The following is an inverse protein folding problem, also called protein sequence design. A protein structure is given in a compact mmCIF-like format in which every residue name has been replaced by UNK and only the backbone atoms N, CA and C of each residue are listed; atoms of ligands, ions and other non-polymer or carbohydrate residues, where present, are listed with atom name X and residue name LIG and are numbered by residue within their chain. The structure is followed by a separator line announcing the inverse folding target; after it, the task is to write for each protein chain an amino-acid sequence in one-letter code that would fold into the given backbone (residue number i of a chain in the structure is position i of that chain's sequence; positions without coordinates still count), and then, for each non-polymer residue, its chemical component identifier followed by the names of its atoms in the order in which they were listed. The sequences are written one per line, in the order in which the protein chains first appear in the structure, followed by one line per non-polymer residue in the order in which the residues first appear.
data_IF_504805544177
#
_entry.id   IF_504805544177
#
_cell.length_a   1.000
_cell.length_b   1.000
_cell.length_c   1.000
_cell.angle_alpha   90.00
_cell.angle_beta   90.00
_cell.angle_gamma   90.00
#
_symmetry.space_group_name_H-M   'P 1'
#
loop_
_entity.id
_entity.type
_entity.pdbx_description
1 polymer ?
#
# COMPACT_ATOMS: atom_id res chain seq x y z
N UNK A 1 14.47 56.83 9.23
CA UNK A 1 13.71 55.69 8.29
C UNK A 1 14.45 54.48 8.30
N UNK A 2 13.30 53.28 9.05
CA UNK A 2 14.02 52.20 9.15
C UNK A 2 13.36 51.52 7.65
N UNK A 3 14.78 50.83 7.34
CA UNK A 3 14.68 50.18 5.71
C UNK A 3 13.95 48.64 6.67
N UNK A 4 12.49 47.94 6.40
CA UNK A 4 12.56 47.09 6.22
C UNK A 4 13.50 45.70 5.22
N UNK A 5 13.87 45.24 6.28
CA UNK A 5 14.57 43.79 5.43
C UNK A 5 13.65 43.17 4.89
N UNK A 6 13.46 43.34 3.78
CA UNK A 6 12.36 41.66 3.35
C UNK A 6 13.24 40.22 3.34
N UNK A 7 13.40 39.61 4.69
CA UNK A 7 13.81 38.00 4.12
C UNK A 7 12.88 37.59 3.24
N UNK A 8 13.45 37.43 2.21
CA UNK A 8 12.47 36.31 0.87
C UNK A 8 13.11 35.19 1.59
N UNK A 9 12.41 34.02 2.14
CA UNK A 9 12.43 32.60 2.24
C UNK A 9 12.15 31.92 1.26
N UNK A 10 13.14 31.74 0.57
CA UNK A 10 13.77 30.65 -0.82
C UNK A 10 13.31 29.47 -0.60
N UNK A 11 12.30 28.67 -0.20
CA UNK A 11 12.02 27.16 -0.05
C UNK A 11 12.17 26.98 -1.49
N UNK A 12 13.77 26.09 -1.66
CA UNK A 12 14.09 25.32 -3.05
C UNK A 12 13.46 23.83 -2.35
N UNK A 13 12.23 23.42 -2.09
CA UNK A 13 12.37 21.94 -2.59
C UNK A 13 12.06 21.15 -3.36
N UNK A 14 13.49 20.93 -3.58
CA UNK A 14 14.15 20.14 -4.52
C UNK A 14 13.90 18.54 -4.08
N UNK A 15 12.88 18.18 -4.48
CA UNK A 15 12.77 16.66 -4.68
C UNK A 15 13.58 16.24 -5.24
N UNK A 16 14.81 15.54 -4.95
CA UNK A 16 15.47 14.97 -5.91
C UNK A 16 14.58 13.53 -6.46
N UNK A 17 15.12 13.03 -7.35
CA UNK A 17 14.28 11.67 -8.08
C UNK A 17 14.82 10.74 -7.03
N UNK A 18 13.92 10.09 -6.81
CA UNK A 18 14.33 8.58 -6.03
C UNK A 18 13.31 7.35 -6.39
N UNK A 19 13.55 6.07 -6.20
CA UNK A 19 12.73 5.26 -6.65
C UNK A 19 11.80 5.06 -4.99
N UNK A 20 10.50 4.91 -4.85
CA UNK A 20 9.74 4.31 -3.46
C UNK A 20 8.56 3.19 -4.24
N UNK A 21 9.15 1.92 -3.00
CA UNK A 21 8.17 1.04 -3.26
C UNK A 21 7.01 0.85 -2.38
N UNK A 22 5.60 0.88 -3.06
CA UNK A 22 4.56 0.65 -1.84
C UNK A 22 5.06 -0.89 -1.07
N UNK A 23 4.51 -0.95 0.28
CA UNK A 23 4.70 -1.85 1.27
C UNK A 23 3.33 -2.91 1.49
N UNK A 24 2.43 -2.08 1.81
CA UNK A 24 1.32 -2.72 2.21
C UNK A 24 0.57 -3.91 0.99
N UNK A 25 0.01 -4.29 1.36
CA UNK A 25 -0.61 -5.24 0.05
C UNK A 25 -2.10 -5.75 1.07
N UNK A 26 -3.04 -6.63 0.04
CA UNK A 26 -4.08 -6.70 0.63
C UNK A 26 -3.85 -8.68 0.36
N UNK A 27 -2.96 -9.02 0.57
CA UNK A 27 -2.95 -10.25 0.52
C UNK A 27 -3.92 -10.95 1.82
N UNK A 28 -3.91 -12.21 2.06
CA UNK A 28 -5.14 -12.64 2.73
C UNK A 28 -3.82 -13.47 3.80
N UNK A 29 -2.66 -13.70 3.39
CA UNK A 29 -1.64 -15.08 3.83
C UNK A 29 -0.91 -13.92 4.83
N UNK A 30 -0.69 -12.73 4.44
CA UNK A 30 0.39 -11.16 4.89
C UNK A 30 -0.12 -11.68 6.31
N UNK A 31 0.30 -11.77 6.99
CA UNK A 31 0.13 -11.00 9.25
C UNK A 31 0.09 -9.93 9.42
N UNK A 32 0.58 -8.87 8.60
CA UNK A 32 0.65 -7.43 9.04
C UNK A 32 -0.76 -6.84 8.59
N UNK A 33 -1.76 -7.85 7.78
CA UNK A 33 -3.11 -7.41 7.31
C UNK A 33 -4.24 -7.83 8.34
N UNK A 34 -3.54 -8.46 9.60
CA UNK A 34 -4.21 -8.83 10.59
C UNK A 34 -3.65 -8.36 12.11
N UNK A 35 -4.68 -8.04 12.45
CA UNK A 35 -4.40 -7.37 14.35
C UNK A 35 -3.69 -8.59 15.27
N UNK A 36 -3.51 -9.45 14.92
CA UNK A 36 -2.48 -10.35 15.43
C UNK A 36 -1.36 -10.37 14.93
N UNK A 37 -1.06 -9.65 13.93
CA UNK A 37 0.10 -9.62 13.30
C UNK A 37 0.42 -11.73 12.30
N UNK A 38 -0.76 -11.91 12.45
CA UNK A 38 -0.79 -13.03 12.08
C UNK A 38 -2.17 -13.96 11.17
N UNK A 39 -1.65 -14.64 10.43
CA UNK A 39 -3.07 -15.26 9.50
C UNK A 39 -4.00 -16.09 10.22
N UNK A 40 -5.31 -16.07 10.28
CA UNK A 40 -6.01 -16.84 10.70
C UNK A 40 -5.91 -18.20 10.52
N UNK A 41 -5.59 -18.92 11.84
CA UNK A 41 -5.26 -20.35 11.70
C UNK A 41 -6.84 -21.70 11.35
N UNK A 42 -6.35 -22.57 10.88
CA UNK A 42 -7.27 -23.57 10.44
C UNK A 42 -8.70 -23.82 11.53
N UNK A 43 -9.61 -23.35 10.98
CA UNK A 43 -11.28 -23.42 12.32
C UNK A 43 -11.36 -22.38 12.99
N UNK A 44 -10.30 -21.23 12.88
CA UNK A 44 -10.36 -20.00 13.64
C UNK A 44 -11.54 -18.76 12.36
N UNK A 45 -12.40 -18.43 13.14
CA UNK A 45 -13.12 -17.44 12.44
C UNK A 45 -12.46 -16.22 12.01
N UNK A 46 -12.53 -15.62 10.64
CA UNK A 46 -12.04 -14.49 10.01
C UNK A 46 -13.03 -13.63 10.22
N UNK A 47 -12.25 -12.32 9.94
CA UNK A 47 -13.27 -11.32 10.38
C UNK A 47 -12.94 -10.35 9.08
N UNK A 48 -13.19 -10.12 7.90
CA UNK A 48 -13.79 -8.50 7.04
C UNK A 48 -14.19 -7.99 6.79
N UNK A 49 -15.09 -7.09 8.60
CA UNK A 49 -15.43 -6.30 8.40
C UNK A 49 -15.23 -4.65 8.22
N UNK A 50 -13.86 -4.40 8.12
CA UNK A 50 -13.50 -3.28 8.13
C UNK A 50 -12.85 -3.29 6.66
N UNK A 51 -13.02 -4.34 6.05
CA UNK A 51 -12.17 -4.46 4.63
C UNK A 51 -13.03 -3.76 3.58
N UNK A 52 -13.62 -2.65 4.24
CA UNK A 52 -14.48 -2.47 2.97
C UNK A 52 -13.86 -0.94 1.91
N UNK A 53 -14.33 -1.76 0.88
CA UNK A 53 -14.09 -0.91 -0.40
C UNK A 53 -12.53 -1.60 -0.83
N UNK A 54 -12.03 -2.82 -0.83
CA UNK A 54 -11.29 -3.61 -0.46
C UNK A 54 -11.32 -4.85 -1.69
N UNK A 55 -10.31 -5.13 -2.36
CA UNK A 55 -10.32 -6.72 -2.68
C UNK A 55 -9.43 -7.21 -1.96
N UNK A 56 -9.35 -8.28 -0.95
CA UNK A 56 -8.70 -9.28 -0.46
C UNK A 56 -7.75 -10.63 -1.53
N UNK A 57 -7.22 -10.65 -1.83
CA UNK A 57 -6.61 -11.94 -1.91
C UNK A 57 -5.62 -12.73 -1.37
N UNK A 58 -6.16 -13.95 -1.78
CA UNK A 58 -5.92 -15.23 -1.54
C UNK A 58 -4.84 -16.00 -2.67
N UNK A 59 -3.88 -16.15 -2.17
CA UNK A 59 -2.80 -17.20 -2.75
C UNK A 59 -2.59 -18.54 -2.41
N UNK A 60 -3.62 -19.02 -1.36
CA UNK A 60 -4.26 -20.63 -1.24
C UNK A 60 -5.55 -21.01 -0.92
N UNK A 61 -6.20 -22.01 -0.80
CA UNK A 61 -7.02 -22.51 -0.54
C UNK A 61 -7.26 -22.69 1.22
N UNK A 62 -8.23 -21.66 1.92
CA UNK A 62 -8.13 -21.92 3.25
C UNK A 62 -9.15 -22.55 3.85
N UNK A 63 -8.80 -23.19 5.29
CA UNK A 63 -10.12 -23.80 5.73
C UNK A 63 -10.65 -22.98 7.13
N UNK A 64 -11.53 -22.25 7.41
CA UNK A 64 -11.93 -21.56 8.43
C UNK A 64 -13.26 -22.03 9.31
N UNK A 65 -12.96 -21.65 10.22
CA UNK A 65 -13.87 -21.95 11.12
C UNK A 65 -15.50 -21.44 11.24
N UNK A 66 -15.31 -19.60 10.19
CA UNK A 66 -16.16 -18.55 9.77
C UNK A 66 -15.38 -17.81 9.17
N UNK A 67 -16.69 -17.12 8.67
CA UNK A 67 -16.10 -15.55 7.61
C UNK A 67 -17.38 -14.89 8.16
N UNK A 68 -16.70 -13.15 8.86
CA UNK A 68 -17.79 -12.89 9.30
C UNK A 68 -17.46 -11.23 8.43
N UNK A 69 -18.73 -10.82 8.04
CA UNK A 69 -18.43 -9.73 7.08
C UNK A 69 -19.34 -8.70 7.98
N UNK A 70 -19.21 -7.58 7.37
CA UNK A 70 -20.21 -5.94 7.32
C UNK A 70 -20.50 -6.61 6.06
N UNK A 71 -22.35 -5.95 5.98
CA UNK A 71 -22.85 -6.01 5.32
C UNK A 71 -22.10 -4.62 4.03
N UNK A 72 -21.44 -4.97 2.67
CA UNK A 72 -21.70 -4.38 1.68
C UNK A 72 -20.18 -4.59 1.07
N UNK A 73 -20.20 -4.41 -0.30
CA UNK A 73 -19.36 -4.25 -1.21
C UNK A 73 -17.85 -4.85 -1.22
N UNK A 74 -17.26 -5.86 -0.74
CA UNK A 74 -16.15 -6.52 -0.83
C UNK A 74 -16.17 -7.23 -1.85
N UNK A 75 -15.08 -7.53 -2.42
CA UNK A 75 -14.54 -8.30 -3.85
C UNK A 75 -13.57 -9.53 -3.09
N UNK A 76 -13.99 -10.84 -2.77
CA UNK A 76 -12.90 -12.00 -2.87
C UNK A 76 -12.46 -12.03 -4.67
N UNK A 77 -11.02 -11.65 -4.64
CA UNK A 77 -10.66 -12.08 -5.83
C UNK A 77 -9.72 -13.63 -6.26
N UNK A 78 -10.39 -14.40 -6.78
CA UNK A 78 -9.53 -15.96 -6.55
C UNK A 78 -8.23 -15.47 -7.98
N UNK A 79 -7.60 -15.73 -7.86
CA UNK A 79 -6.53 -17.02 -8.85
C UNK A 79 -6.34 -18.57 -8.92
N UNK A 80 -7.70 -18.87 -8.33
CA UNK A 80 -8.04 -20.56 -8.04
C UNK A 80 -7.85 -20.96 -7.01
N UNK A 81 -8.00 -20.51 -6.03
CA UNK A 81 -8.32 -21.19 -4.35
C UNK A 81 -9.31 -21.62 -3.65
N UNK A 82 -10.04 -22.68 -3.11
CA UNK A 82 -11.32 -22.77 -2.48
C UNK A 82 -11.73 -22.60 -1.26
N UNK A 83 -12.54 -21.58 -0.68
CA UNK A 83 -12.97 -21.55 0.53
C UNK A 83 -13.83 -22.19 1.28
N UNK A 84 -12.93 -23.41 1.89
CA UNK A 84 -13.93 -24.59 2.67
C UNK A 84 -14.12 -24.15 4.24
N UNK A 85 -15.82 -23.59 4.40
CA UNK A 85 -16.06 -23.01 5.52
C UNK A 85 -16.58 -24.68 6.14
N UNK A 86 -15.53 -25.40 6.69
CA UNK A 86 -15.85 -26.57 7.49
C UNK A 86 -16.58 -26.48 8.79
N UNK A 87 -17.91 -26.34 9.01
CA UNK A 87 -18.80 -26.66 9.90
C UNK A 87 -18.45 -28.02 10.87
N UNK A 88 -17.54 -27.70 12.06
CA UNK A 88 -17.86 -29.15 12.71
C UNK A 88 -17.82 -28.08 13.86
N UNK A 89 -18.42 -28.41 14.78
CA UNK A 89 -18.78 -27.88 16.45
C UNK A 89 -17.52 -28.52 16.54
N UNK A 90 -16.08 -28.07 16.95
CA UNK A 90 -15.01 -28.71 17.85
C UNK A 90 -14.63 -26.89 18.65
N UNK A 91 -14.83 -27.85 19.83
CA UNK A 91 -14.19 -27.16 21.22
C UNK A 91 -12.51 -26.50 20.89
N UNK A 92 -12.59 -25.62 20.05
CA UNK A 92 -11.67 -24.53 20.60
C UNK A 92 -11.94 -23.11 20.55
N UNK A 93 -11.89 -22.12 21.45
CA UNK A 93 -12.50 -20.92 21.51
C UNK A 93 -11.24 -20.23 20.66
N UNK A 94 -11.42 -20.43 19.10
CA UNK A 94 -10.54 -20.03 18.13
C UNK A 94 -11.06 -18.84 17.86
N UNK A 95 -10.35 -17.68 18.95
CA UNK A 95 -10.90 -16.25 18.79
C UNK A 95 -11.06 -15.93 17.13
N UNK A 96 -11.93 -15.04 17.22
CA UNK A 96 -12.24 -13.88 16.01
C UNK A 96 -10.97 -13.36 15.40
N UNK A 97 -10.18 -13.77 14.29
CA UNK A 97 -8.73 -12.74 13.85
C UNK A 97 -9.53 -11.59 12.90
N UNK A 98 -8.90 -10.38 13.38
CA UNK A 98 -9.68 -9.24 12.50
C UNK A 98 -8.62 -8.94 11.75
N UNK A 99 -9.24 -8.58 10.33
CA UNK A 99 -8.55 -7.81 9.08
C UNK A 99 -8.26 -6.14 8.79
N UNK A 100 -7.30 -5.94 9.14
CA UNK A 100 -6.67 -4.45 9.28
C UNK A 100 -6.06 -3.63 8.28
N UNK A 101 -6.25 -4.76 6.90
CA UNK A 101 -4.95 -3.74 5.78
C UNK A 101 -5.82 -2.64 5.53
N UNK A 102 -7.05 -2.31 5.72
CA UNK A 102 -7.66 -1.21 4.93
C UNK A 102 -6.90 -0.05 5.88
N UNK A 103 -6.59 -0.23 7.32
CA UNK A 103 -5.50 0.86 8.07
C UNK A 103 -4.37 1.09 7.26
N UNK A 104 -4.03 0.61 6.27
CA UNK A 104 -2.57 0.30 5.47
C UNK A 104 -2.57 0.85 4.37
N UNK A 105 -3.84 1.99 3.75
CA UNK A 105 -4.15 2.12 2.66
C UNK A 105 -3.41 3.56 2.06
N UNK A 106 -3.13 4.45 3.38
CA UNK A 106 -3.48 5.88 2.77
C UNK A 106 -1.54 6.16 2.49
N UNK A 107 -1.91 7.00 1.40
CA UNK A 107 -0.86 7.10 0.48
C UNK A 107 0.35 7.90 0.99
N UNK A 108 -0.48 9.38 2.21
CA UNK A 108 0.52 10.46 2.86
C UNK A 108 1.23 9.54 4.14
N UNK A 109 1.12 8.31 4.37
CA UNK A 109 1.35 7.40 5.63
C UNK A 109 3.14 7.28 5.08
N UNK A 110 3.93 7.78 5.70
CA UNK A 110 5.65 7.23 5.34
C UNK A 110 5.81 6.05 5.49
N UNK A 111 5.15 5.64 6.74
CA UNK A 111 5.41 3.20 6.57
C UNK A 111 5.17 2.94 6.00
N UNK A 112 4.35 3.57 4.65
CA UNK A 112 3.52 2.13 3.82
C UNK A 112 5.08 2.70 2.65
N UNK A 113 5.68 3.13 2.11
CA UNK A 113 6.78 3.27 1.17
C UNK A 113 8.21 3.19 1.72
N UNK A 114 8.34 2.01 1.17
CA UNK A 114 10.12 2.17 0.89
C UNK A 114 11.25 2.57 0.22
N UNK A 115 12.23 3.35 0.81
CA UNK A 115 13.02 3.86 -0.21
C UNK A 115 14.03 3.08 -1.16
N UNK A 116 13.61 2.82 -2.24
CA UNK A 116 15.06 1.85 -2.81
C UNK A 116 16.24 2.47 -3.03
N UNK A 117 16.27 3.55 -3.70
CA UNK A 117 16.98 4.09 -4.63
C UNK A 117 16.95 5.93 -4.35
N UNK A 118 17.93 6.53 -4.13
CA UNK A 118 18.30 8.07 -4.07
C UNK A 118 19.50 8.46 -3.96
N UNK A 119 20.37 8.95 -5.55
CA UNK A 119 21.53 9.55 -4.93
C UNK A 119 22.09 10.27 -4.03
N UNK A 120 20.83 11.29 -3.35
CA UNK A 120 21.25 11.92 -2.20
C UNK A 120 20.86 11.47 -1.03
N UNK A 121 19.46 10.65 -0.49
CA UNK A 121 19.17 10.02 0.69
C UNK A 121 19.70 8.92 1.12
N UNK A 122 20.16 8.01 -0.63
CA UNK A 122 20.59 6.70 -0.43
C UNK A 122 21.83 6.72 -1.08
N UNK A 123 23.29 7.05 -0.84
CA UNK A 123 23.97 7.24 -1.40
C UNK A 123 24.49 5.92 -1.15
N UNK A 124 24.30 4.83 -0.65
CA UNK A 124 25.05 3.53 -0.17
C UNK A 124 23.96 2.47 -1.02
N UNK A 125 25.01 1.55 -1.44
CA UNK A 125 24.21 0.60 -2.42
C UNK A 125 23.09 -0.45 -1.69
N UNK A 126 21.97 -0.60 -2.11
CA UNK A 126 21.04 -1.01 -1.49
C UNK A 126 21.52 -3.18 -0.87
N UNK A 127 22.66 -3.05 -1.28
CA UNK A 127 23.33 -4.58 -1.13
C UNK A 127 23.88 -4.57 0.07
N UNK A 128 24.27 -3.75 0.41
CA UNK A 128 24.87 -3.12 1.68
C UNK A 128 24.25 -3.16 2.82
N UNK A 129 23.12 -2.83 2.95
CA UNK A 129 21.90 -2.69 3.77
C UNK A 129 21.51 -3.91 4.44
N UNK A 130 21.16 -3.92 6.11
CA UNK A 130 20.85 -4.85 7.19
C UNK A 130 19.71 -5.52 6.26
N UNK A 131 19.58 -6.67 6.01
CA UNK A 131 17.99 -7.69 5.36
C UNK A 131 17.36 -7.11 6.67
N UNK A 132 15.97 -6.72 6.25
CA UNK A 132 14.42 -6.55 6.88
C UNK A 132 14.67 -4.87 7.24
N UNK A 133 15.41 -4.06 7.37
CA UNK A 133 15.41 -2.30 6.98
C UNK A 133 14.90 -1.80 6.49
N UNK A 134 13.63 -1.15 6.13
CA UNK A 134 13.05 -0.87 5.16
C UNK A 134 12.84 0.56 4.80
N UNK A 135 13.31 1.24 6.17
CA UNK A 135 13.49 2.63 6.51
C UNK A 135 14.62 3.12 6.84
N UNK A 136 15.05 4.05 5.98
CA UNK A 136 17.20 4.30 6.48
C UNK A 136 16.55 5.36 7.61
N UNK A 137 17.93 5.17 8.59
CA UNK A 137 17.88 6.08 9.94
C UNK A 137 17.64 7.44 9.84
N UNK A 138 17.83 8.29 8.89
CA UNK A 138 18.15 9.31 8.58
C UNK A 138 17.58 10.06 7.02
N UNK A 139 16.20 9.76 7.07
CA UNK A 139 15.51 9.94 6.32
C UNK A 139 14.23 10.82 6.47
N UNK A 140 13.66 12.02 6.64
CA UNK A 140 12.58 12.30 7.39
C UNK A 140 11.10 12.40 6.66
N UNK A 141 9.94 11.95 6.93
CA UNK A 141 8.48 11.26 6.83
C UNK A 141 8.70 11.91 5.14
N UNK A 142 8.50 13.32 5.17
CA UNK A 142 8.02 14.29 3.65
C UNK A 142 9.22 13.53 3.03
N UNK A 143 10.23 13.07 2.96
CA UNK A 143 11.47 12.60 1.80
C UNK A 143 10.91 11.22 1.64
N UNK A 144 10.21 10.37 2.51
CA UNK A 144 9.52 8.89 2.42
C UNK A 144 8.79 8.66 1.56
N UNK A 145 7.59 9.76 1.98
CA UNK A 145 6.13 9.88 0.87
C UNK A 145 6.92 10.13 -0.73
N UNK A 146 6.63 9.98 -1.76
CA UNK A 146 6.52 9.97 -3.11
C UNK A 146 6.52 11.30 -3.46
N UNK A 147 7.34 12.29 -4.22
CA UNK A 147 7.14 13.31 -4.81
C UNK A 147 7.02 13.41 -6.51
N UNK A 148 6.59 14.82 -7.02
CA UNK A 148 6.60 14.74 -8.09
C UNK A 148 7.79 14.27 -9.55
N UNK A 149 9.04 14.14 -8.68
CA UNK A 149 10.14 14.02 -9.98
C UNK A 149 10.25 12.13 -9.13
N UNK A 150 9.82 11.37 -8.50
CA UNK A 150 9.61 10.17 -8.47
C UNK A 150 8.95 9.17 -9.22
N UNK A 151 10.02 8.31 -9.04
CA UNK A 151 9.56 7.15 -9.67
C UNK A 151 8.64 6.31 -8.46
N UNK A 152 7.68 5.65 -8.88
CA UNK A 152 7.01 4.74 -7.75
C UNK A 152 6.59 3.24 -8.24
N UNK A 153 7.35 2.33 -7.27
CA UNK A 153 7.03 0.70 -7.85
C UNK A 153 5.53 0.27 -7.03
N UNK A 154 4.71 -0.39 -7.49
CA UNK A 154 3.78 -1.93 -7.02
C UNK A 154 4.75 -2.56 -6.82
N UNK A 155 4.54 -3.95 -6.39
CA UNK A 155 5.24 -5.05 -7.08
C UNK A 155 4.26 -5.76 -7.83
N UNK A 156 2.65 -5.82 -7.90
CA UNK A 156 1.89 -6.43 -8.62
C UNK A 156 0.53 -5.85 -8.29
N UNK A 157 -0.75 -6.54 -8.45
CA UNK A 157 -2.28 -5.71 -8.51
C UNK A 157 -2.57 -6.17 -6.69
N UNK A 158 -2.11 -6.30 -6.28
CA UNK A 158 -2.78 -7.01 -4.97
C UNK A 158 -2.19 -6.04 -3.63
N UNK A 159 -3.02 -4.42 -4.12
CA UNK A 159 -2.72 -4.00 -2.95
C UNK A 159 -4.11 -2.72 -3.22
N UNK A 160 -4.06 -1.59 -2.62
CA UNK A 160 -4.79 -0.36 -2.13
C UNK A 160 -4.49 0.57 -1.64
N UNK A 161 -4.93 1.52 -2.41
CA UNK A 161 -4.08 3.12 -2.05
C UNK A 161 -5.16 4.10 -2.04
N UNK A 162 -5.15 5.04 -1.01
CA UNK A 162 -6.21 5.80 -0.95
C UNK A 162 -5.06 7.08 -0.54
N UNK A 163 -5.60 8.24 -1.53
CA UNK A 163 -4.91 9.43 -1.90
C UNK A 163 -5.33 10.00 -0.91
N UNK A 164 -6.57 10.08 -0.06
CA UNK A 164 -6.79 10.92 1.23
C UNK A 164 -7.88 12.72 0.63
N UNK A 165 -8.61 12.13 -0.61
CA UNK A 165 -8.83 12.89 -1.51
C UNK A 165 -7.82 14.30 -1.67
N UNK A 166 -6.59 13.78 -1.81
CA UNK A 166 -5.73 14.48 -2.32
C UNK A 166 -5.03 14.15 -3.82
N UNK A 167 -4.40 15.16 -4.66
CA UNK A 167 -3.98 14.44 -5.94
C UNK A 167 -1.99 14.60 -6.24
N UNK A 168 -1.91 13.51 -5.54
CA UNK A 168 -0.42 13.10 -5.38
C UNK A 168 0.31 13.15 -7.26
N UNK A 169 1.45 13.56 -7.45
CA UNK A 169 1.96 13.80 -8.52
C UNK A 169 3.32 13.18 -8.84
N UNK A 170 3.09 12.23 -9.75
CA UNK A 170 4.58 11.54 -9.91
C UNK A 170 5.24 11.58 -11.47
N UNK A 171 6.64 11.23 -11.56
CA UNK A 171 6.95 11.27 -12.73
C UNK A 171 6.78 9.57 -13.56
N UNK A 172 6.72 8.84 -12.89
CA UNK A 172 6.45 7.48 -13.72
C UNK A 172 5.92 6.68 -12.28
N UNK A 173 4.96 5.50 -12.35
CA UNK A 173 4.56 4.27 -11.98
C UNK A 173 4.82 3.35 -12.42
N UNK A 174 5.44 1.89 -12.08
CA UNK A 174 5.69 0.83 -12.24
C UNK A 174 4.60 -0.43 -11.30
N UNK A 175 3.62 -0.95 -12.12
CA UNK A 175 2.68 -1.97 -11.01
C UNK A 175 3.28 -3.71 -12.33
N UNK A 176 3.82 -4.25 -11.16
CA UNK A 176 4.85 -5.15 -11.57
C UNK A 176 5.78 -5.48 -12.66
N UNK A 177 5.69 -5.49 -14.13
CA UNK A 177 6.42 -5.50 -15.37
C UNK A 177 5.79 -4.09 -15.93
N UNK A 178 4.59 -3.51 -15.93
CA UNK A 178 3.78 -2.37 -16.58
C UNK A 178 4.13 -1.46 -16.28
N UNK A 179 4.89 -0.46 -16.76
CA UNK A 179 5.46 1.58 -16.47
C UNK A 179 4.39 1.75 -17.40
N UNK A 180 4.19 2.60 -16.56
CA UNK A 180 2.80 4.16 -16.74
C UNK A 180 3.75 5.17 -16.58
N UNK A 181 3.79 6.35 -17.89
CA UNK A 181 4.11 7.12 -17.57
C UNK A 181 2.55 7.90 -17.60
N UNK A 182 2.88 9.56 -17.75
CA UNK A 182 1.48 10.88 -17.71
C UNK A 182 0.67 10.53 -18.21
N UNK A 183 0.27 9.74 -19.31
CA UNK A 183 -0.81 9.60 -20.68
C UNK A 183 -1.06 8.11 -20.51
N UNK A 184 -0.41 7.59 -20.02
CA UNK A 184 -0.34 5.78 -19.68
C UNK A 184 -1.10 5.66 -18.41
N UNK A 185 -0.81 6.36 -17.22
CA UNK A 185 -1.12 6.96 -16.29
C UNK A 185 -2.71 7.10 -16.25
N UNK A 186 -2.56 8.20 -16.54
CA UNK A 186 -3.87 8.71 -16.53
C UNK A 186 -5.23 8.15 -17.36
N UNK A 187 -4.93 7.02 -18.63
CA UNK A 187 -5.55 6.41 -18.81
C UNK A 187 -6.34 5.16 -17.97
N UNK A 188 -4.99 4.07 -17.23
CA UNK A 188 -5.22 3.48 -16.72
C UNK A 188 -6.29 3.71 -15.14
N UNK A 189 -5.62 4.76 -14.94
CA UNK A 189 -6.59 5.17 -13.38
C UNK A 189 -8.28 5.12 -13.82
N UNK A 190 -8.48 5.54 -15.11
CA UNK A 190 -10.08 5.83 -15.43
C UNK A 190 -10.96 4.07 -15.65
N UNK A 191 -9.63 2.86 -15.83
CA UNK A 191 -10.20 1.59 -15.91
C UNK A 191 -10.70 1.10 -14.87
N UNK A 192 -11.48 0.47 -14.67
CA UNK A 192 -12.51 -0.51 -13.46
C UNK A 192 -11.06 -0.50 -12.45
N UNK A 193 -10.26 -1.51 -13.04
CA UNK A 193 -9.09 -1.93 -12.34
C UNK A 193 -8.15 -0.57 -11.92
N UNK A 194 -8.25 0.48 -12.53
CA UNK A 194 -7.25 1.59 -11.64
C UNK A 194 -8.38 2.23 -10.24
N UNK A 195 -9.73 2.25 -10.95
CA UNK A 195 -9.83 2.37 -9.95
C UNK A 195 -10.82 1.53 -8.58
N UNK A 196 -10.28 0.20 -8.79
CA UNK A 196 -10.28 -0.84 -7.77
C UNK A 196 -9.14 -1.02 -6.62
N UNK A 197 -7.84 -0.46 -7.50
CA UNK A 197 -6.32 -0.25 -6.94
C UNK A 197 -6.46 1.03 -6.35
N UNK A 198 -6.73 1.99 -7.08
CA UNK A 198 -7.03 3.44 -6.18
C UNK A 198 -8.39 4.51 -5.63
N UNK A 199 -8.11 4.86 -4.69
CA UNK A 199 -9.31 6.06 -4.20
C UNK A 199 -8.62 7.25 -3.97
N UNK A 200 -9.12 7.90 -5.16
CA UNK A 200 -8.97 9.30 -5.85
C UNK A 200 -8.18 9.32 -6.71
N UNK A 201 -7.02 10.56 -6.74
CA UNK A 201 -6.73 10.23 -8.02
C UNK A 201 -4.92 10.46 -8.24
N UNK A 202 -4.14 9.86 -8.87
CA UNK A 202 -2.68 10.24 -8.79
C UNK A 202 -2.80 10.96 -10.07
N UNK A 203 -1.79 11.50 -10.22
CA UNK A 203 -1.30 12.09 -11.84
C UNK A 203 0.10 12.15 -12.06
N UNK A 204 0.48 12.16 -13.70
CA UNK A 204 1.38 12.14 -14.16
C UNK A 204 2.36 13.63 -14.29
N UNK A 205 3.56 13.06 -14.22
CA UNK A 205 4.46 14.32 -14.53
C UNK A 205 4.51 14.48 -15.80
N UNK A 206 3.78 15.74 -16.77
CA UNK A 206 4.62 15.68 -18.07
C UNK A 206 6.18 16.35 -18.10
#
# INVERSE_FOLDING_TARGET
RPRLLRVTLVTLCGCHSAVKKWIPDTRFESGQNWASGQKPCSGQSASLAEATGLAVHLGSSISLGGLVRRHTCFRIEKNDPQINAVGYLVRFAAGEAKFVGQERVHWYNSDNWALRESEQLLPEPVESRPTGSQRPLVVPDAEMVPCPSDHVEFEDTRFRVDTDALTPRLRTMQIGDVLYDGTALAAFLETDAGKELFAGDVTGGT
#
